data_IF_172777037711
#
_entry.id   IF_172777037711
#
_cell.length_a   1.000
_cell.length_b   1.000
_cell.length_c   1.000
_cell.angle_alpha   90.00
_cell.angle_beta   90.00
_cell.angle_gamma   90.00
#
_symmetry.space_group_name_H-M   'P 1'
#
loop_
_entity.id
_entity.type
_entity.pdbx_description
1 polymer ?
#
# COMPACT_ATOMS: atom_id res chain seq x y z
N UNK A 1 -11.55 -5.10 -6.77
CA UNK A 1 -11.83 -5.87 -5.60
C UNK A 1 -12.23 -4.75 -4.79
N UNK A 2 -12.43 -3.66 -4.61
CA UNK A 2 -12.99 -3.24 -3.57
C UNK A 2 -14.70 -3.60 -3.46
N UNK A 3 -15.64 -3.20 -4.46
CA UNK A 3 -16.93 -3.56 -4.94
C UNK A 3 -17.33 -4.97 -5.09
N UNK A 4 -16.43 -5.63 -4.80
CA UNK A 4 -16.21 -6.97 -4.86
C UNK A 4 -16.41 -7.74 -3.38
N UNK A 5 -15.79 -6.89 -3.06
CA UNK A 5 -15.37 -7.30 -1.29
C UNK A 5 -16.74 -7.12 -0.62
N UNK A 6 -16.96 -8.25 0.56
CA UNK A 6 -17.81 -7.74 1.84
C UNK A 6 -17.43 -6.78 2.89
N UNK A 7 -15.91 -6.71 2.63
CA UNK A 7 -15.33 -5.35 3.88
C UNK A 7 -14.18 -4.99 2.76
N UNK A 8 -13.69 -3.57 2.89
CA UNK A 8 -12.68 -3.36 2.08
C UNK A 8 -12.03 -2.30 3.53
N UNK A 9 -10.78 -2.67 3.42
CA UNK A 9 -9.49 -1.92 4.22
C UNK A 9 -9.09 -1.47 3.35
N UNK A 10 -8.95 -0.05 3.78
CA UNK A 10 -7.91 0.77 3.24
C UNK A 10 -6.68 1.48 3.77
N UNK A 11 -5.29 1.44 3.44
CA UNK A 11 -4.20 2.34 3.90
C UNK A 11 -3.84 3.67 2.94
N UNK A 12 -3.58 4.85 3.52
CA UNK A 12 -3.81 6.07 2.80
C UNK A 12 -2.41 6.30 3.34
N UNK A 13 -1.73 7.44 3.09
CA UNK A 13 -0.29 8.12 3.47
C UNK A 13 -1.05 8.94 4.20
N UNK A 14 -2.29 9.75 3.70
CA UNK A 14 -2.35 11.19 4.49
C UNK A 14 -3.54 11.06 4.93
N UNK A 15 -4.73 11.69 5.34
CA UNK A 15 -5.70 12.23 5.80
C UNK A 15 -6.15 13.23 5.44
N UNK A 16 -6.58 13.71 4.58
CA UNK A 16 -7.25 15.46 3.67
C UNK A 16 -8.70 15.41 3.94
N UNK A 17 -8.89 16.59 4.61
CA UNK A 17 -9.97 17.41 4.52
C UNK A 17 -10.46 18.08 3.07
N UNK A 18 -10.72 17.48 1.73
CA UNK A 18 -10.72 17.91 0.89
C UNK A 18 -11.72 17.10 0.05
N UNK A 19 -12.53 17.86 -1.07
CA UNK A 19 -13.50 16.99 -2.04
C UNK A 19 -12.30 16.45 -3.36
N UNK A 20 -12.82 15.38 -3.00
CA UNK A 20 -11.67 14.36 -4.01
C UNK A 20 -12.83 14.71 -5.60
N UNK A 21 -13.40 15.11 -5.84
CA UNK A 21 -14.97 14.85 -6.83
C UNK A 21 -14.78 16.47 -7.56
N UNK A 22 -14.12 17.41 -6.50
CA UNK A 22 -14.03 18.71 -7.63
C UNK A 22 -12.54 18.93 -7.92
N UNK A 23 -11.60 18.12 -7.71
CA UNK A 23 -10.21 17.74 -8.83
C UNK A 23 -10.35 17.03 -9.71
N UNK A 24 -10.47 17.34 -11.10
CA UNK A 24 -10.79 16.34 -11.95
C UNK A 24 -9.73 15.00 -12.21
N UNK A 25 -8.76 15.24 -12.17
CA UNK A 25 -7.54 13.86 -11.50
C UNK A 25 -8.06 13.22 -10.76
N UNK A 26 -8.07 13.51 -9.35
CA UNK A 26 -8.28 12.61 -8.21
C UNK A 26 -9.64 12.22 -8.40
N UNK A 27 -11.05 12.81 -9.21
CA UNK A 27 -12.29 12.22 -9.40
C UNK A 27 -12.18 10.90 -9.99
N UNK A 28 -11.02 10.63 -11.07
CA UNK A 28 -11.40 9.65 -11.75
C UNK A 28 -10.62 8.34 -11.05
N UNK A 29 -9.97 8.60 -10.19
CA UNK A 29 -9.45 7.51 -9.64
C UNK A 29 -9.76 7.40 -7.91
N UNK A 30 -10.76 7.54 -7.42
CA UNK A 30 -11.74 8.38 -6.49
C UNK A 30 -12.44 6.58 -5.87
N UNK A 31 -12.20 5.91 -4.98
CA UNK A 31 -13.41 5.10 -4.32
C UNK A 31 -14.12 5.36 -3.58
N UNK A 32 -15.21 5.26 -3.60
CA UNK A 32 -16.60 5.64 -3.36
C UNK A 32 -16.20 5.33 -1.68
N UNK A 33 -16.88 6.16 -1.00
CA UNK A 33 -16.91 5.76 1.04
C UNK A 33 -17.87 4.66 1.10
N UNK A 34 -18.81 4.36 -0.12
CA UNK A 34 -19.68 3.58 -0.21
C UNK A 34 -18.97 1.53 0.23
N UNK A 35 -17.62 1.56 -0.54
CA UNK A 35 -17.06 0.82 -0.52
C UNK A 35 -16.12 0.29 0.41
N UNK A 36 -15.70 1.80 1.58
CA UNK A 36 -14.98 1.40 2.05
C UNK A 36 -15.42 1.25 3.47
N UNK A 37 -14.27 -0.13 4.13
CA UNK A 37 -15.39 -0.31 5.85
C UNK A 37 -14.34 0.20 6.61
N UNK A 38 -12.82 0.72 6.31
CA UNK A 38 -12.23 1.36 7.53
C UNK A 38 -11.31 1.62 6.46
N UNK A 39 -10.36 2.65 7.56
CA UNK A 39 -8.90 3.87 6.58
C UNK A 39 -8.10 3.63 7.70
N UNK A 40 -6.93 3.25 7.44
CA UNK A 40 -6.14 3.55 8.57
C UNK A 40 -4.63 4.45 7.64
N UNK A 41 -4.49 5.37 8.24
CA UNK A 41 -3.06 6.34 7.90
C UNK A 41 -1.56 5.60 7.86
N UNK A 42 -0.96 5.43 7.44
CA UNK A 42 0.39 4.38 6.93
C UNK A 42 1.21 5.01 6.13
N UNK A 43 1.80 5.99 6.52
CA UNK A 43 2.81 6.80 6.27
C UNK A 43 4.13 5.00 5.15
N UNK A 44 4.34 5.38 3.82
CA UNK A 44 5.31 4.68 3.30
C UNK A 44 4.87 3.17 3.50
N UNK A 45 3.09 3.28 3.33
CA UNK A 45 2.37 1.92 3.57
C UNK A 45 2.53 1.18 2.71
N UNK A 46 2.92 1.18 0.75
CA UNK A 46 3.37 0.87 0.00
C UNK A 46 4.67 0.11 -0.25
N UNK A 47 5.86 0.30 0.62
CA UNK A 47 7.36 0.63 0.60
C UNK A 47 6.94 -0.82 0.69
N UNK A 48 8.15 -1.91 0.15
CA UNK A 48 9.19 -1.45 -0.49
C UNK A 48 8.88 -0.68 -2.29
N UNK A 49 7.58 -1.45 -2.46
CA UNK A 49 6.96 -0.95 -3.88
C UNK A 49 6.77 0.99 -3.97
N UNK A 50 7.10 1.60 -4.79
CA UNK A 50 6.75 3.06 -5.24
C UNK A 50 4.97 2.93 -5.43
N UNK A 51 5.10 4.50 -4.57
CA UNK A 51 3.91 4.67 -5.05
C UNK A 51 3.91 6.82 -5.94
N UNK A 52 3.20 5.73 -7.15
CA UNK A 52 3.27 7.24 -8.08
C UNK A 52 2.96 8.47 -7.70
N UNK A 53 4.16 9.69 -7.73
CA UNK A 53 3.85 11.10 -7.36
C UNK A 53 3.93 11.04 -6.04
N UNK A 54 4.77 10.25 -4.73
CA UNK A 54 4.86 10.33 -4.01
C UNK A 54 6.34 9.82 -3.48
N UNK A 55 6.40 8.33 -4.10
CA UNK A 55 8.02 7.47 -3.74
C UNK A 55 7.90 6.38 -4.84
N UNK A 56 9.40 6.35 -5.04
CA UNK A 56 9.67 5.68 -5.87
C UNK A 56 9.87 4.29 -5.59
N UNK A 57 10.10 3.02 -5.97
CA UNK A 57 10.23 1.61 -5.25
C UNK A 57 11.94 1.20 -4.81
N UNK A 58 11.86 0.70 -3.52
CA UNK A 58 13.19 0.74 -3.11
C UNK A 58 13.31 -1.13 -3.99
N UNK A 59 13.86 -0.31 -4.88
CA UNK A 59 14.85 -1.88 -5.52
C UNK A 59 15.38 -3.08 -4.66
N UNK A 60 16.45 -2.51 -4.26
CA UNK A 60 17.75 -2.90 -3.45
C UNK A 60 16.92 -3.80 -2.29
N UNK A 61 15.52 -3.48 -1.54
CA UNK A 61 15.14 -3.90 -0.38
C UNK A 61 14.23 -5.28 -1.54
N UNK A 62 13.76 -5.08 -2.38
CA UNK A 62 13.25 -6.01 -3.43
C UNK A 62 13.94 -7.11 -4.09
N UNK A 63 15.33 -6.75 -4.01
CA UNK A 63 16.17 -7.38 -4.64
C UNK A 63 16.55 -8.53 -3.59
N UNK A 64 16.51 -7.89 -2.42
CA UNK A 64 17.02 -8.49 -1.42
C UNK A 64 16.00 -9.99 -0.88
N UNK A 65 14.97 -9.60 -0.37
CA UNK A 65 13.59 -10.15 -0.07
C UNK A 65 13.68 -11.25 -1.27
N UNK A 66 13.67 -10.93 -2.27
CA UNK A 66 13.79 -12.18 -3.58
C UNK A 66 14.63 -13.15 -4.16
N UNK A 67 16.18 -12.61 -2.96
CA UNK A 67 17.02 -13.47 -2.71
C UNK A 67 16.66 -14.25 -1.56
N UNK A 68 16.28 -13.71 -0.68
CA UNK A 68 15.92 -14.40 0.63
C UNK A 68 14.94 -15.45 0.83
N UNK A 69 13.74 -15.21 -0.21
CA UNK A 69 12.92 -16.01 -0.32
C UNK A 69 12.93 -17.33 -1.17
N UNK A 70 13.43 -17.65 -1.49
CA UNK A 70 14.38 -18.74 -2.59
C UNK A 70 14.51 -20.32 -1.77
N UNK A 71 14.48 -19.72 -0.44
CA UNK A 71 14.75 -21.11 0.57
C UNK A 71 13.94 -21.13 1.90
N UNK A 72 13.51 -21.39 2.75
CA UNK A 72 12.60 -21.67 4.18
C UNK A 72 13.45 -20.82 5.27
N UNK A 73 14.45 -21.20 5.25
CA UNK A 73 15.62 -20.52 6.02
C UNK A 73 15.96 -18.69 5.67
N UNK A 74 16.07 -18.94 4.56
CA UNK A 74 16.48 -17.59 4.08
C UNK A 74 15.01 -16.71 4.59
N UNK A 75 14.03 -17.17 4.06
CA UNK A 75 12.73 -16.15 4.24
C UNK A 75 12.66 -16.23 6.09
N UNK A 76 12.36 -17.26 7.13
CA UNK A 76 12.24 -16.78 8.17
C UNK A 76 13.36 -16.07 8.66
N UNK A 77 14.82 -16.20 8.18
CA UNK A 77 15.51 -14.83 8.23
C UNK A 77 15.20 -13.24 8.07
N UNK A 78 14.53 -13.43 6.99
CA UNK A 78 14.06 -12.07 6.36
C UNK A 78 13.05 -11.66 7.38
N UNK A 79 12.15 -12.52 7.76
CA UNK A 79 10.93 -12.20 8.45
C UNK A 79 10.88 -11.75 9.81
N UNK A 80 12.20 -12.11 10.50
CA UNK A 80 13.06 -12.09 11.55
C UNK A 80 13.65 -11.17 11.58
N UNK A 81 14.10 -9.90 10.46
CA UNK A 81 14.89 -8.80 10.15
C UNK A 81 13.93 -7.80 10.30
N UNK A 82 13.08 -7.84 9.82
CA UNK A 82 11.36 -6.91 9.30
C UNK A 82 10.27 -7.31 8.91
N UNK A 83 10.17 -8.62 9.35
CA UNK A 83 8.89 -9.06 9.72
C UNK A 83 8.16 -8.09 11.01
N UNK A 84 7.03 -7.73 11.31
CA UNK A 84 6.54 -7.04 12.33
C UNK A 84 6.30 -7.66 13.53
#
# INVERSE_FOLDING_TARGET
MAHAARHTLVTVEEIRDINLMEDEPLAGGSIPALYVSAIAEAPNGAWPLGLAGEYAPDAAHLAHYAKQARSTDGFQSYLAEHGA
#
